data_IF_757069638202
#
_entry.id   IF_757069638202
#
_cell.length_a   1.000
_cell.length_b   1.000
_cell.length_c   1.000
_cell.angle_alpha   90.00
_cell.angle_beta   90.00
_cell.angle_gamma   90.00
#
_symmetry.space_group_name_H-M   'P 1'
#
loop_
_entity.id
_entity.type
_entity.pdbx_description
1 polymer ?
#
# COMPACT_ATOMS: atom_id res chain seq x y z
N UNK A 1 -14.82 -17.01 -7.68
CA UNK A 1 -14.61 -17.34 -6.39
C UNK A 1 -12.66 -17.99 -6.78
N UNK A 2 -12.65 -19.11 -7.49
CA UNK A 2 -11.26 -19.81 -8.38
C UNK A 2 -10.57 -18.50 -9.05
N UNK A 3 -11.24 -18.31 -9.79
CA UNK A 3 -10.59 -17.28 -10.70
C UNK A 3 -9.78 -15.90 -9.96
N UNK A 4 -10.76 -15.46 -9.37
CA UNK A 4 -10.60 -14.43 -8.53
C UNK A 4 -9.64 -14.33 -7.49
N UNK A 5 -9.12 -15.45 -6.77
CA UNK A 5 -8.04 -15.92 -6.23
C UNK A 5 -6.85 -16.11 -7.01
N UNK A 6 -6.90 -16.49 -8.26
CA UNK A 6 -6.05 -16.58 -9.15
C UNK A 6 -5.65 -15.27 -9.34
N UNK A 7 -6.31 -14.56 -9.89
CA UNK A 7 -6.17 -13.42 -10.05
C UNK A 7 -5.42 -12.03 -9.24
N UNK A 8 -5.88 -12.50 -8.03
CA UNK A 8 -5.23 -11.23 -6.85
C UNK A 8 -3.97 -12.28 -6.39
N UNK A 9 -3.47 -13.33 -7.04
CA UNK A 9 -2.38 -13.80 -6.80
C UNK A 9 -0.94 -13.10 -7.60
N UNK A 10 -2.09 -13.27 -8.75
CA UNK A 10 -1.24 -12.72 -10.05
C UNK A 10 -0.51 -11.67 -10.18
N UNK A 11 -1.76 -10.19 -9.57
CA UNK A 11 -1.57 -9.03 -9.42
C UNK A 11 -0.34 -8.93 -8.23
N UNK A 12 -0.28 -9.95 -7.35
CA UNK A 12 0.63 -9.75 -6.15
C UNK A 12 1.86 -9.96 -6.29
N UNK A 13 2.24 -11.28 -7.47
CA UNK A 13 3.07 -11.16 -7.86
C UNK A 13 3.61 -10.33 -8.83
N UNK A 14 3.01 -9.70 -9.87
CA UNK A 14 3.27 -8.91 -10.86
C UNK A 14 3.83 -7.32 -9.87
N UNK A 15 2.97 -6.75 -8.91
CA UNK A 15 3.47 -5.58 -8.19
C UNK A 15 4.57 -6.11 -7.29
N UNK A 16 4.79 -7.54 -7.11
CA UNK A 16 6.67 -7.61 -6.67
C UNK A 16 7.78 -7.43 -7.59
N UNK A 17 7.15 -8.02 -8.71
CA UNK A 17 8.29 -7.77 -9.73
C UNK A 17 8.71 -5.83 -10.18
N UNK A 18 7.35 -5.52 -10.68
CA UNK A 18 7.81 -4.01 -10.25
C UNK A 18 8.28 -3.56 -9.15
N UNK A 19 8.89 -3.89 -8.31
CA UNK A 19 9.20 -3.15 -7.18
C UNK A 19 9.07 -1.92 -6.65
N UNK A 20 7.62 -1.65 -6.41
CA UNK A 20 6.74 -0.20 -6.19
C UNK A 20 7.77 0.30 -4.84
N UNK A 21 8.27 1.93 -5.00
CA UNK A 21 8.76 2.61 -4.24
C UNK A 21 7.87 3.37 -3.93
N UNK A 22 7.68 3.93 -2.35
CA UNK A 22 7.05 4.74 -1.74
C UNK A 22 8.29 5.90 -1.35
N UNK A 23 7.51 7.01 -2.07
CA UNK A 23 8.70 8.28 -1.67
C UNK A 23 7.81 8.73 -1.43
N UNK A 24 8.34 10.02 -0.98
CA UNK A 24 7.74 11.74 -0.63
C UNK A 24 7.41 12.26 -1.78
N UNK A 25 6.31 12.92 -1.99
CA UNK A 25 5.97 13.55 -3.27
C UNK A 25 7.06 14.93 -3.72
N UNK A 26 7.02 15.40 -2.36
CA UNK A 26 8.62 16.57 -2.27
C UNK A 26 10.21 16.27 -3.20
N UNK A 27 9.90 15.19 -3.54
CA UNK A 27 11.82 14.65 -3.99
C UNK A 27 10.89 14.48 -5.22
N UNK A 28 9.78 14.10 -6.20
CA UNK A 28 10.02 14.48 -7.47
C UNK A 28 9.17 15.95 -7.53
N UNK A 29 8.81 16.95 -6.48
CA UNK A 29 8.90 18.22 -7.12
C UNK A 29 10.59 18.99 -6.86
N UNK A 30 11.68 18.60 -6.43
CA UNK A 30 12.73 18.73 -6.47
C UNK A 30 13.19 19.84 -8.06
N UNK A 31 13.16 19.05 -9.04
CA UNK A 31 13.64 19.72 -10.02
C UNK A 31 12.13 20.07 -10.84
N UNK A 32 12.16 21.47 -10.89
CA UNK A 32 10.52 22.19 -12.11
C UNK A 32 10.39 21.33 -12.96
N UNK A 33 9.66 21.49 -13.64
CA UNK A 33 9.23 21.12 -14.77
C UNK A 33 9.49 22.09 -15.67
N UNK A 34 10.35 22.13 -16.77
CA UNK A 34 10.15 23.70 -17.72
C UNK A 34 9.05 24.13 -18.15
N UNK A 35 8.60 24.90 -17.46
CA UNK A 35 7.32 25.75 -17.48
C UNK A 35 6.90 26.90 -18.79
N UNK A 36 8.14 27.05 -19.62
CA UNK A 36 8.33 27.93 -21.14
C UNK A 36 9.44 27.67 -21.36
N UNK A 37 9.70 28.10 -22.95
CA UNK A 37 11.01 28.40 -23.85
C UNK A 37 12.07 29.01 -23.37
N UNK A 38 11.36 30.00 -21.99
CA UNK A 38 12.24 31.50 -21.61
C UNK A 38 12.90 31.06 -19.98
N UNK A 39 12.85 29.59 -19.70
CA UNK A 39 12.89 29.62 -18.01
C UNK A 39 14.64 29.56 -18.24
N UNK A 40 15.01 30.79 -17.61
CA UNK A 40 16.38 30.79 -16.84
C UNK A 40 16.92 29.61 -16.50
N UNK A 41 18.07 28.97 -16.31
CA UNK A 41 19.12 27.87 -16.03
C UNK A 41 19.30 28.51 -14.77
N UNK A 42 19.91 29.21 -14.70
CA UNK A 42 20.07 29.72 -13.15
C UNK A 42 18.39 29.68 -12.20
N UNK A 43 17.46 30.34 -12.91
CA UNK A 43 16.29 30.08 -11.62
C UNK A 43 15.50 28.66 -11.84
N UNK A 44 16.41 27.87 -13.13
CA UNK A 44 15.59 26.09 -12.51
C UNK A 44 16.92 25.95 -11.15
N UNK A 45 18.34 26.38 -11.19
CA UNK A 45 19.16 25.81 -10.19
C UNK A 45 18.48 26.39 -9.18
N UNK A 46 18.49 27.41 -8.82
CA UNK A 46 17.75 28.01 -7.57
C UNK A 46 16.44 27.18 -7.08
N UNK A 47 15.25 26.76 -8.12
CA UNK A 47 14.47 26.09 -7.85
C UNK A 47 14.44 25.13 -6.97
N UNK A 48 15.53 23.98 -7.87
CA UNK A 48 16.04 22.96 -7.82
C UNK A 48 16.48 23.32 -6.02
N UNK A 49 17.73 24.33 -5.68
CA UNK A 49 18.12 24.63 -4.57
C UNK A 49 17.40 24.86 -3.46
N UNK A 50 16.29 25.59 -3.73
CA UNK A 50 15.10 26.01 -2.70
C UNK A 50 14.37 24.53 -2.48
N UNK A 51 14.08 23.46 -3.62
CA UNK A 51 13.51 22.62 -3.17
C UNK A 51 14.34 21.50 -2.17
N UNK A 52 15.21 21.33 -2.72
CA UNK A 52 16.21 20.54 -1.80
C UNK A 52 16.47 21.01 -0.04
N UNK A 53 16.70 22.42 -0.15
CA UNK A 53 16.93 23.12 1.08
C UNK A 53 15.70 22.48 2.24
N UNK A 54 14.38 23.37 1.64
CA UNK A 54 13.32 22.91 2.29
C UNK A 54 13.08 21.61 2.16
N UNK A 55 13.59 20.34 1.47
CA UNK A 55 13.07 18.92 1.63
C UNK A 55 14.02 18.97 3.04
N UNK A 56 15.32 19.09 3.37
CA UNK A 56 16.37 18.81 4.63
C UNK A 56 16.01 19.36 5.21
N UNK A 57 15.33 20.48 5.93
CA UNK A 57 14.12 21.29 7.07
C UNK A 57 13.43 20.63 7.35
N UNK A 58 12.68 19.99 6.26
CA UNK A 58 11.50 18.96 6.68
C UNK A 58 11.78 17.52 7.09
N UNK A 59 13.28 16.97 6.59
CA UNK A 59 13.41 15.86 6.86
C UNK A 59 14.05 15.94 7.89
N UNK A 60 14.45 17.09 8.81
CA UNK A 60 15.36 16.96 10.05
C UNK A 60 13.75 17.67 11.20
N UNK A 61 13.30 17.79 11.11
CA UNK A 61 12.15 18.33 11.85
C UNK A 61 11.10 17.12 11.78
N UNK A 62 11.12 16.87 10.86
CA UNK A 62 10.28 14.93 11.04
C UNK A 62 10.61 13.97 11.63
N UNK A 63 12.44 13.81 12.01
CA UNK A 63 12.96 12.64 12.49
C UNK A 63 14.13 13.28 13.11
N UNK A 64 14.41 14.61 14.16
CA UNK A 64 14.81 14.60 15.01
C UNK A 64 13.62 15.84 15.75
N UNK A 65 13.15 15.06 17.24
CA UNK A 65 12.88 15.74 18.30
C UNK A 65 13.43 16.79 18.94
N UNK A 66 12.96 17.83 19.33
CA UNK A 66 13.41 18.41 20.12
C UNK A 66 13.40 18.48 21.50
N UNK A 67 12.76 17.10 22.02
CA UNK A 67 12.78 16.98 23.35
C UNK A 67 13.64 15.62 23.70
N UNK A 68 14.23 14.92 22.51
CA UNK A 68 15.21 14.31 22.74
C UNK A 68 16.56 14.66 22.45
N UNK A 69 16.76 15.96 22.18
CA UNK A 69 17.90 16.96 22.27
C UNK A 69 19.33 16.33 22.93
N UNK A 70 18.87 15.75 24.12
CA UNK A 70 20.29 15.40 25.23
C UNK A 70 21.06 13.99 24.76
N UNK A 71 19.91 13.22 24.04
CA UNK A 71 20.42 11.91 23.77
C UNK A 71 20.68 11.70 22.44
N UNK A 72 20.81 12.66 21.86
CA UNK A 72 21.77 12.70 20.49
C UNK A 72 23.51 12.41 20.69
N UNK A 73 23.82 11.69 19.99
CA UNK A 73 25.46 12.01 19.49
C UNK A 73 26.17 13.71 19.66
N UNK A 74 26.69 14.20 20.37
CA UNK A 74 27.68 15.12 20.37
C UNK A 74 27.65 15.92 18.24
N UNK A 75 28.30 15.24 18.01
CA UNK A 75 28.56 15.57 16.35
C UNK A 75 26.96 15.49 15.38
N UNK A 76 25.60 14.73 15.80
CA UNK A 76 24.59 15.01 15.39
C UNK A 76 23.91 16.51 15.72
N UNK A 77 24.24 16.49 17.39
CA UNK A 77 23.37 17.96 17.84
C UNK A 77 24.38 18.97 17.54
N UNK A 78 25.75 19.21 17.35
CA UNK A 78 26.30 20.45 16.79
C UNK A 78 25.99 20.68 15.17
N UNK A 79 25.49 19.56 14.33
CA UNK A 79 25.22 19.68 13.06
C UNK A 79 23.51 20.32 13.16
N UNK A 80 22.46 19.83 13.78
CA UNK A 80 21.44 20.32 14.21
C UNK A 80 21.05 21.87 14.87
N UNK A 81 21.97 22.40 15.64
CA UNK A 81 22.29 23.42 16.40
C UNK A 81 22.70 23.72 15.49
N UNK A 82 23.67 23.74 14.47
CA UNK A 82 24.04 24.95 13.13
C UNK A 82 22.85 24.87 12.52
N UNK A 83 22.40 24.30 12.08
CA UNK A 83 20.64 24.32 11.26
C UNK A 83 20.16 25.12 12.50
N UNK A 84 19.53 25.03 13.44
CA UNK A 84 19.02 25.97 13.92
C UNK A 84 19.38 27.61 14.11
N UNK A 85 20.93 27.50 14.30
CA UNK A 85 21.27 29.04 14.11
C UNK A 85 21.09 29.35 12.86
N UNK A 86 21.34 28.65 11.78
CA UNK A 86 21.57 29.28 9.98
C UNK A 86 19.60 29.68 10.05
N UNK A 87 19.01 29.03 10.52
CA UNK A 87 17.39 28.97 10.51
C UNK A 87 16.70 30.18 11.04
N UNK A 88 17.54 30.87 12.30
CA UNK A 88 17.31 31.97 12.82
C UNK A 88 17.53 33.10 12.31
N UNK A 89 19.08 33.09 11.38
CA UNK A 89 19.34 34.04 10.79
C UNK A 89 19.32 34.41 8.92
N UNK A 90 18.68 33.46 8.74
CA UNK A 90 17.91 33.12 7.79
C UNK A 90 17.06 34.58 7.12
N UNK A 91 17.27 34.89 6.40
CA UNK A 91 16.27 36.47 5.42
C UNK A 91 15.22 35.50 4.96
N UNK A 92 14.19 35.97 5.23
CA UNK A 92 13.32 35.61 4.44
C UNK A 92 12.85 33.78 4.52
N UNK A 93 12.57 33.43 5.62
CA UNK A 93 12.37 31.82 5.92
C UNK A 93 10.82 31.20 5.25
N UNK A 94 10.43 32.23 4.82
CA UNK A 94 9.18 31.09 3.90
C UNK A 94 9.53 30.62 2.56
N UNK A 95 10.78 31.16 2.00
CA UNK A 95 11.07 30.96 1.11
C UNK A 95 11.26 29.33 0.93
N UNK A 96 11.30 28.32 2.11
CA UNK A 96 11.75 27.42 2.06
C UNK A 96 11.20 26.32 3.34
N UNK A 97 9.98 27.15 4.17
CA UNK A 97 9.44 26.70 5.11
C UNK A 97 7.67 26.68 4.65
N UNK A 98 7.44 27.64 3.28
CA UNK A 98 5.94 27.77 2.84
C UNK A 98 5.61 26.88 1.88
N UNK A 99 4.54 27.28 1.26
CA UNK A 99 3.96 26.30 0.19
C UNK A 99 4.42 26.70 -1.24
N UNK A 100 5.14 26.11 -2.35
CA UNK A 100 5.47 26.08 -3.40
C UNK A 100 5.26 25.97 -4.90
N UNK A 101 4.28 27.21 -4.58
CA UNK A 101 2.99 27.60 -5.65
C UNK A 101 4.08 28.71 -6.52
N UNK A 102 5.35 29.35 -6.06
CA UNK A 102 5.30 30.15 -7.06
C UNK A 102 6.98 30.40 -7.80
N UNK A 103 7.19 30.61 -8.97
CA UNK A 103 8.28 30.66 -9.79
C UNK A 103 9.15 31.48 -9.06
N UNK A 104 10.47 30.93 -9.06
CA UNK A 104 11.92 32.16 -7.93
C UNK A 104 12.16 33.31 -8.75
N UNK A 105 11.79 34.68 -8.20
CA UNK A 105 12.19 35.74 -8.99
C UNK A 105 13.50 35.90 -8.89
N UNK A 106 13.93 36.71 -9.63
CA UNK A 106 16.06 37.14 -10.00
C UNK A 106 16.27 37.75 -8.71
N UNK A 107 15.38 38.45 -7.72
CA UNK A 107 15.77 38.66 -5.91
C UNK A 107 15.79 37.37 -5.18
N UNK A 108 14.96 36.51 -5.46
CA UNK A 108 14.78 35.60 -4.64
C UNK A 108 16.23 34.54 -5.24
N UNK A 109 16.53 34.47 -6.52
CA UNK A 109 17.60 33.57 -7.12
C UNK A 109 19.00 33.80 -6.41
N UNK A 110 19.31 34.85 -6.08
CA UNK A 110 21.09 34.97 -5.40
C UNK A 110 20.91 35.01 -3.82
N UNK A 111 19.27 34.96 -2.96
CA UNK A 111 19.01 34.75 -1.95
C UNK A 111 19.28 33.15 -1.43
N UNK A 112 18.43 32.40 -2.69
CA UNK A 112 18.86 30.75 -2.49
C UNK A 112 20.25 30.30 -2.74
N UNK A 113 20.72 30.91 -3.71
CA UNK A 113 22.49 30.74 -3.39
C UNK A 113 23.15 30.94 -2.55
N UNK A 114 22.78 32.12 -1.82
CA UNK A 114 23.59 32.36 -0.61
C UNK A 114 23.28 31.66 0.46
N UNK A 115 21.70 31.24 0.39
CA UNK A 115 21.14 30.09 1.56
C UNK A 115 21.71 28.63 1.38
N UNK A 116 22.25 28.13 0.01
CA UNK A 116 22.63 26.71 -0.38
C UNK A 116 24.16 26.88 -0.06
N UNK A 117 25.02 28.03 0.23
CA UNK A 117 26.69 28.11 0.13
C UNK A 117 26.57 27.89 1.82
N UNK A 118 25.49 28.85 2.82
CA UNK A 118 25.73 28.71 4.04
C UNK A 118 24.91 27.83 4.64
N UNK A 119 24.28 27.23 4.28
CA UNK A 119 23.29 25.97 5.01
C UNK A 119 24.82 24.83 5.40
N UNK A 120 24.63 24.61 6.55
CA UNK A 120 25.42 23.73 7.49
C UNK A 120 25.56 22.02 6.49
N UNK A 121 26.96 21.75 7.00
CA UNK A 121 27.20 20.70 6.15
C UNK A 121 26.66 19.26 7.32
N UNK A 122 25.95 18.41 6.63
CA UNK A 122 25.62 17.29 7.57
C UNK A 122 26.20 16.31 8.05
N UNK A 123 25.96 15.90 9.67
CA UNK A 123 26.89 15.12 10.21
C UNK A 123 26.90 13.46 9.24
N UNK A 124 28.00 13.12 9.79
CA UNK A 124 27.80 11.35 9.01
C UNK A 124 26.71 10.87 10.06
N UNK A 125 26.39 11.31 11.27
CA UNK A 125 25.43 10.49 11.73
C UNK A 125 23.80 11.16 11.49
N UNK A 126 23.81 11.85 10.81
CA UNK A 126 22.63 12.46 10.11
C UNK A 126 21.84 11.16 8.68
N UNK A 127 20.77 10.85 9.27
CA UNK A 127 20.21 10.09 8.04
C UNK A 127 20.68 10.20 6.70
N UNK A 128 20.59 9.53 5.98
CA UNK A 128 21.26 9.22 4.83
C UNK A 128 20.56 10.21 3.59
N UNK A 129 19.33 10.66 3.69
CA UNK A 129 18.74 11.26 2.55
C UNK A 129 19.06 12.55 2.97
N UNK A 130 19.44 13.25 4.16
CA UNK A 130 19.63 14.73 4.13
C UNK A 130 21.34 14.61 3.16
N UNK A 131 22.15 13.61 3.93
CA UNK A 131 23.49 13.84 3.27
C UNK A 131 23.49 13.68 1.96
N UNK A 132 22.71 13.15 1.61
CA UNK A 132 21.93 12.88 0.09
C UNK A 132 21.49 14.11 -0.74
N UNK A 133 20.64 14.51 -0.53
CA UNK A 133 20.34 15.82 -0.81
C UNK A 133 21.32 17.08 -0.70
N UNK A 134 21.86 17.23 0.85
CA UNK A 134 23.36 18.58 0.66
C UNK A 134 24.19 17.71 -0.16
N UNK A 135 24.91 16.96 -0.38
CA UNK A 135 25.44 16.19 -1.98
C UNK A 135 25.28 17.18 -3.10
N UNK A 136 23.55 16.85 -3.41
CA UNK A 136 22.81 16.99 -4.25
C UNK A 136 22.86 18.56 -4.67
N UNK A 137 22.50 19.56 -3.74
CA UNK A 137 22.62 21.19 -3.50
C UNK A 137 23.97 21.41 -3.66
N UNK A 138 25.48 20.80 -2.83
CA UNK A 138 26.59 21.15 -3.53
C UNK A 138 26.89 20.84 -5.23
N UNK A 139 26.19 19.66 -5.44
CA UNK A 139 26.60 19.36 -6.97
C UNK A 139 26.27 20.60 -7.83
N UNK A 140 24.76 20.97 -7.74
CA UNK A 140 24.29 22.36 -8.49
C UNK A 140 24.60 23.47 -8.10
N UNK A 141 25.26 23.65 -6.96
CA UNK A 141 26.15 24.86 -6.72
C UNK A 141 27.60 25.06 -7.25
N UNK A 142 27.88 24.25 -8.00
CA UNK A 142 29.37 23.63 -8.68
C UNK A 142 29.11 24.10 -9.90
N UNK A 143 27.60 23.71 -10.86
CA UNK A 143 27.22 23.92 -12.00
C UNK A 143 27.26 25.07 -12.48
N UNK A 144 26.92 26.38 -11.59
CA UNK A 144 27.05 27.79 -11.30
C UNK A 144 28.26 27.94 -12.25
N UNK A 145 29.30 28.08 -11.59
CA UNK A 145 30.67 27.85 -12.08
C UNK A 145 31.01 27.86 -13.88
N UNK A 146 30.08 27.00 -14.48
CA UNK A 146 30.47 26.54 -15.65
C UNK A 146 29.68 26.56 -16.51
N UNK A 147 29.34 27.79 -16.96
CA UNK A 147 28.23 28.61 -17.45
C UNK A 147 27.98 27.68 -19.23
N UNK A 148 28.54 27.37 -19.59
CA UNK A 148 28.59 26.66 -21.02
C UNK A 148 27.43 25.37 -21.41
N UNK A 149 26.78 24.89 -20.47
CA UNK A 149 26.20 23.96 -20.53
C UNK A 149 25.29 23.45 -19.62
N UNK A 150 24.82 24.39 -18.78
CA UNK A 150 23.97 24.64 -17.60
C UNK A 150 22.73 24.02 -17.22
N UNK A 151 21.87 23.96 -18.95
CA UNK A 151 20.87 23.18 -18.37
C UNK A 151 21.15 21.75 -18.76
N UNK A 152 22.20 20.79 -19.56
CA UNK A 152 21.93 19.58 -19.77
C UNK A 152 22.68 19.07 -17.88
N UNK A 153 23.59 19.58 -17.49
CA UNK A 153 23.79 19.38 -16.42
C UNK A 153 22.98 19.70 -15.03
N UNK A 154 22.38 20.31 -15.17
CA UNK A 154 20.93 20.45 -14.20
C UNK A 154 19.92 19.07 -15.00
N UNK A 155 19.67 18.94 -16.15
CA UNK A 155 18.81 17.82 -16.52
C UNK A 155 19.35 16.01 -15.90
N UNK A 156 21.15 16.15 -16.33
CA UNK A 156 22.06 15.19 -15.38
C UNK A 156 21.81 14.53 -14.28
N UNK A 157 21.31 15.82 -13.49
CA UNK A 157 21.81 15.87 -12.14
C UNK A 157 20.10 15.17 -11.56
N UNK A 158 18.92 15.87 -12.81
CA UNK A 158 17.33 15.24 -12.07
C UNK A 158 17.48 13.97 -12.48
N UNK A 159 17.91 13.46 -13.63
CA UNK A 159 18.00 12.02 -14.13
C UNK A 159 18.62 11.29 -12.94
N UNK A 160 19.73 12.01 -12.08
CA UNK A 160 20.56 11.13 -11.20
C UNK A 160 19.52 11.23 -10.10
N UNK A 161 18.70 12.13 -10.01
CA UNK A 161 18.04 12.33 -8.75
C UNK A 161 16.48 11.18 -8.53
N UNK A 162 16.29 11.35 -9.55
CA UNK A 162 15.13 10.35 -10.19
C UNK A 162 15.72 8.86 -9.74
N UNK A 163 16.24 8.62 -10.33
CA UNK A 163 17.62 7.05 -10.12
C UNK A 163 17.50 6.87 -8.77
N UNK A 164 17.89 7.62 -7.96
CA UNK A 164 18.61 7.72 -6.44
C UNK A 164 17.13 7.59 -5.52
N UNK A 165 15.96 7.98 -6.13
CA UNK A 165 14.83 7.72 -5.61
C UNK A 165 14.46 6.34 -5.32
N UNK A 166 14.84 5.64 -5.79
CA UNK A 166 14.16 4.17 -6.01
C UNK A 166 15.75 2.95 -4.81
N UNK A 167 16.96 3.88 -4.61
CA UNK A 167 17.82 2.97 -4.01
C UNK A 167 17.02 2.63 -2.41
N UNK A 168 17.51 2.17 -1.48
CA UNK A 168 17.02 1.85 -0.20
C UNK A 168 17.08 2.69 0.72
N UNK A 169 18.37 2.88 0.96
CA UNK A 169 18.35 4.78 1.57
C UNK A 169 17.38 5.43 1.61
N UNK A 170 16.84 6.26 0.11
CA UNK A 170 15.66 6.82 0.17
C UNK A 170 14.31 6.86 0.02
N UNK A 171 14.05 5.44 0.09
CA UNK A 171 12.48 4.57 0.14
C UNK A 171 12.19 4.97 1.74
N UNK A 172 10.72 5.85 1.61
CA UNK A 172 10.11 6.11 2.63
C UNK A 172 9.99 4.60 4.07
N UNK A 173 10.03 3.48 3.20
CA UNK A 173 9.60 2.61 3.54
C UNK A 173 10.13 0.96 2.48
N UNK A 174 10.35 -0.30 3.14
CA UNK A 174 10.34 -1.10 2.32
C UNK A 174 8.87 -1.57 2.43
N UNK A 175 8.77 -1.80 0.71
CA UNK A 175 7.39 -2.20 0.43
C UNK A 175 7.86 -3.84 0.60
N UNK A 176 8.77 -4.43 0.81
CA UNK A 176 8.26 -5.94 1.14
C UNK A 176 7.14 -6.36 2.42
N UNK A 177 7.25 -5.15 3.58
CA UNK A 177 6.40 -5.79 4.89
C UNK A 177 4.90 -5.35 4.64
N UNK A 178 4.68 -4.97 4.14
CA UNK A 178 3.26 -4.46 3.40
C UNK A 178 2.94 -5.09 2.50
N UNK A 179 3.92 -5.66 1.12
CA UNK A 179 3.28 -7.01 -0.09
C UNK A 179 3.24 -8.45 1.25
N UNK A 180 3.97 -8.28 1.86
CA UNK A 180 3.82 -9.68 3.10
C UNK A 180 1.99 -9.42 3.60
N UNK A 181 1.92 -8.55 4.45
CA UNK A 181 0.76 -8.02 5.20
C UNK A 181 -0.36 -8.49 3.99
N UNK A 182 -0.42 -7.55 3.00
CA UNK A 182 -1.79 -7.96 1.67
C UNK A 182 -1.40 -9.52 1.46
N UNK A 183 -0.63 -10.51 0.89
CA UNK A 183 -0.48 -11.61 0.97
C UNK A 183 -0.20 -12.60 1.97
N UNK A 184 -0.81 -12.64 3.56
CA UNK A 184 -1.19 -13.08 4.45
C UNK A 184 -2.40 -12.31 4.75
N UNK A 185 -2.95 -11.36 4.30
CA UNK A 185 -4.42 -10.85 4.18
C UNK A 185 -5.10 -11.99 3.50
N UNK A 186 -4.77 -11.73 1.70
CA UNK A 186 -5.34 -12.19 1.32
C UNK A 186 -5.43 -14.02 0.90
N UNK A 187 -4.56 -14.40 1.64
CA UNK A 187 -4.30 -16.09 1.82
C UNK A 187 -5.59 -16.53 3.44
N UNK A 188 -5.12 -15.71 4.18
CA UNK A 188 -6.46 -15.71 4.98
C UNK A 188 -7.73 -15.58 4.68
N UNK A 189 -8.44 -14.62 3.52
CA UNK A 189 -9.35 -14.21 3.19
C UNK A 189 -9.70 -15.34 2.38
N UNK A 190 -9.03 -15.94 1.59
CA UNK A 190 -9.51 -16.99 0.81
C UNK A 190 -9.28 -18.15 1.47
N UNK A 191 -8.65 -19.16 2.61
CA UNK A 191 -8.98 -20.08 3.53
C UNK A 191 -10.26 -19.65 4.30
N UNK A 192 -10.56 -18.22 4.12
CA UNK A 192 -11.71 -18.44 4.98
C UNK A 192 -12.98 -18.80 4.24
N UNK A 193 -13.20 -17.89 2.88
CA UNK A 193 -14.02 -18.59 2.19
C UNK A 193 -14.03 -20.18 1.45
N UNK A 194 -12.69 -20.66 1.11
CA UNK A 194 -12.60 -22.10 0.91
C UNK A 194 -13.38 -23.00 2.30
N UNK A 195 -13.14 -22.48 3.09
CA UNK A 195 -13.26 -23.07 4.75
C UNK A 195 -15.13 -23.19 4.80
N UNK A 196 -15.62 -21.85 4.59
CA UNK A 196 -16.92 -21.80 4.55
C UNK A 196 -18.00 -22.40 3.67
N UNK A 197 -17.26 -22.50 2.36
CA UNK A 197 -17.60 -23.33 0.78
C UNK A 197 -17.70 -24.92 1.53
N UNK A 198 -16.78 -25.51 1.66
CA UNK A 198 -16.65 -26.58 2.39
C UNK A 198 -17.65 -27.50 3.10
N UNK A 199 -17.52 -26.38 4.28
CA UNK A 199 -18.99 -26.71 5.40
C UNK A 199 -20.25 -26.44 4.54
N UNK A 200 -20.60 -25.16 3.93
CA UNK A 200 -21.98 -25.18 2.75
C UNK A 200 -22.33 -26.37 1.81
N UNK A 201 -21.21 -26.95 1.53
CA UNK A 201 -20.75 -28.33 0.60
C UNK A 201 -21.43 -29.36 0.93
N UNK A 202 -20.92 -29.64 2.32
CA UNK A 202 -21.23 -31.02 3.84
C UNK A 202 -22.33 -30.66 4.20
N UNK A 203 -22.68 -29.61 4.80
CA UNK A 203 -24.47 -29.51 5.12
C UNK A 203 -25.12 -29.51 4.30
N UNK A 204 -25.13 -28.95 2.69
CA UNK A 204 -25.91 -29.55 1.69
C UNK A 204 -26.07 -30.69 1.05
N UNK A 205 -25.12 -31.76 0.90
CA UNK A 205 -24.75 -33.05 1.21
C UNK A 205 -25.99 -33.72 1.83
N UNK A 206 -25.62 -33.46 3.61
CA UNK A 206 -26.60 -33.88 4.50
C UNK A 206 -27.77 -33.55 4.34
N UNK A 207 -28.34 -32.65 4.01
CA UNK A 207 -29.43 -31.81 3.44
C UNK A 207 -30.44 -32.86 2.85
N UNK A 208 -29.79 -32.76 1.26
CA UNK A 208 -29.49 -33.88 0.36
C UNK A 208 -30.35 -35.67 0.69
N UNK A 209 -28.93 -36.25 1.28
CA UNK A 209 -29.25 -37.42 1.81
C UNK A 209 -30.32 -37.66 2.67
N UNK A 210 -30.81 -36.33 3.59
CA UNK A 210 -32.13 -36.38 4.95
C UNK A 210 -33.33 -36.62 4.05
N UNK A 211 -33.01 -35.40 2.97
CA UNK A 211 -34.61 -35.68 2.03
C UNK A 211 -34.60 -36.99 0.79
N UNK A 212 -33.68 -37.64 0.26
CA UNK A 212 -33.46 -39.25 -0.09
C UNK A 212 -34.22 -39.91 0.57
N UNK A 213 -33.54 -39.88 1.93
CA UNK A 213 -33.56 -41.09 2.89
C UNK A 213 -35.80 -40.66 2.96
N UNK A 214 -36.50 -39.55 3.46
CA UNK A 214 -37.56 -39.63 3.29
C UNK A 214 -38.71 -39.77 2.12
N UNK A 215 -37.93 -39.38 1.08
CA UNK A 215 -38.68 -39.91 0.04
C UNK A 215 -39.13 -41.21 0.01
N UNK A 216 -37.92 -42.22 0.34
CA UNK A 216 -37.95 -43.74 -0.14
C UNK A 216 -38.47 -44.41 1.36
N UNK A 217 -38.61 -43.61 2.38
CA UNK A 217 -40.05 -42.99 3.24
C UNK A 217 -41.56 -43.49 2.76
N UNK A 218 -41.66 -42.95 1.18
CA UNK A 218 -42.67 -42.72 0.85
C UNK A 218 -43.22 -41.36 1.35
N UNK A 219 -42.36 -40.38 1.80
CA UNK A 219 -43.19 -39.43 1.50
C UNK A 219 -42.91 -38.77 0.62
N UNK A 220 -43.97 -37.35 0.36
CA UNK A 220 -43.95 -36.92 -0.86
C UNK A 220 -42.77 -35.94 -0.83
N UNK A 221 -42.06 -35.01 -2.10
CA UNK A 221 -40.82 -34.03 -1.89
C UNK A 221 -41.19 -32.57 -1.01
N UNK A 222 -42.42 -32.10 -1.00
CA UNK A 222 -42.43 -31.40 0.30
C UNK A 222 -42.73 -31.13 1.42
N UNK A 223 -42.90 -32.95 1.71
CA UNK A 223 -42.97 -32.79 3.46
C UNK A 223 -41.66 -33.57 3.76
N UNK A 224 -41.26 -35.01 2.89
CA UNK A 224 -39.84 -35.09 2.87
C UNK A 224 -38.86 -33.73 3.12
N UNK A 225 -38.90 -32.78 2.19
CA UNK A 225 -38.16 -31.49 2.62
C UNK A 225 -38.52 -30.38 3.86
N UNK A 226 -39.62 -31.04 4.25
CA UNK A 226 -40.03 -30.09 5.64
C UNK A 226 -39.24 -31.08 6.63
N UNK A 227 -39.57 -32.43 6.79
CA UNK A 227 -39.25 -32.90 7.78
C UNK A 227 -37.16 -32.74 8.02
N UNK A 228 -36.80 -32.97 6.57
CA UNK A 228 -35.59 -33.01 6.78
C UNK A 228 -34.87 -31.79 6.81
N UNK A 229 -35.80 -30.34 6.80
CA UNK A 229 -35.03 -29.83 7.33
C UNK A 229 -35.57 -29.35 8.80
N UNK A 230 -35.96 -29.84 9.98
CA UNK A 230 -36.58 -30.05 10.71
C UNK A 230 -35.59 -30.66 11.86
N UNK A 231 -34.94 -31.80 11.05
CA UNK A 231 -34.16 -32.68 11.09
C UNK A 231 -32.42 -32.11 11.46
N UNK A 232 -32.76 -31.83 10.88
CA UNK A 232 -30.94 -30.58 10.46
C UNK A 232 -30.73 -29.28 11.57
N UNK A 233 -32.24 -28.59 11.69
CA UNK A 233 -32.07 -27.65 12.78
C UNK A 233 -32.00 -28.54 14.32
N UNK A 234 -32.24 -29.56 14.09
CA UNK A 234 -31.91 -30.50 15.86
C UNK A 234 -30.41 -31.19 15.93
N UNK A 235 -30.23 -31.70 14.96
CA UNK A 235 -28.62 -31.68 15.01
C UNK A 235 -27.55 -30.67 14.75
N UNK A 236 -28.21 -29.66 14.62
CA UNK A 236 -27.13 -28.73 14.55
C UNK A 236 -27.76 -27.41 15.32
N UNK A 237 -27.96 -27.67 16.83
CA UNK A 237 -28.30 -26.51 17.71
C UNK A 237 -27.53 -25.57 17.51
N UNK A 238 -28.10 -23.88 17.80
CA UNK A 238 -27.14 -23.05 17.80
C UNK A 238 -26.53 -22.83 19.31
N UNK A 239 -25.17 -22.71 19.27
CA UNK A 239 -24.66 -22.04 20.81
C UNK A 239 -25.59 -21.15 21.71
N UNK A 240 -25.55 -21.85 23.24
CA UNK A 240 -26.83 -21.03 23.81
C UNK A 240 -25.67 -19.88 25.06
N UNK A 241 -24.27 -20.44 25.23
CA UNK A 241 -23.25 -19.94 25.76
C UNK A 241 -22.21 -19.42 25.39
N UNK A 242 -21.56 -18.75 25.92
CA UNK A 242 -20.23 -17.86 25.43
C UNK A 242 -19.23 -18.78 24.69
N UNK A 243 -18.72 -19.78 26.19
CA UNK A 243 -18.60 -20.97 25.74
C UNK A 243 -18.10 -21.80 24.48
N UNK A 244 -19.80 -22.02 24.18
CA UNK A 244 -20.23 -22.81 22.73
C UNK A 244 -19.50 -21.99 21.34
N UNK A 245 -19.72 -20.81 21.94
CA UNK A 245 -19.21 -19.90 20.42
C UNK A 245 -17.94 -19.97 20.38
N UNK A 246 -17.30 -19.56 21.36
CA UNK A 246 -15.68 -19.68 21.47
C UNK A 246 -15.35 -21.29 21.07
N UNK A 247 -16.09 -22.49 21.04
CA UNK A 247 -15.62 -24.28 20.60
C UNK A 247 -16.22 -24.12 19.50
N UNK A 248 -17.37 -23.59 18.78
CA UNK A 248 -17.51 -23.97 17.64
C UNK A 248 -17.02 -23.96 16.73
N UNK A 249 -16.46 -23.76 16.10
CA UNK A 249 -15.80 -23.05 14.51
C UNK A 249 -16.75 -22.60 13.47
N UNK A 250 -17.99 -23.39 12.93
CA UNK A 250 -18.73 -22.13 12.13
C UNK A 250 -20.12 -23.71 13.22
N UNK A 251 -21.65 -22.77 13.30
CA UNK A 251 -22.70 -23.28 13.22
C UNK A 251 -23.62 -22.95 11.68
N UNK A 252 -24.40 -23.56 11.39
CA UNK A 252 -25.04 -23.18 10.27
C UNK A 252 -26.30 -22.21 10.74
N UNK A 253 -26.72 -21.85 9.34
CA UNK A 253 -27.80 -20.71 9.45
C UNK A 253 -29.57 -21.34 9.26
N UNK A 254 -29.80 -21.44 9.99
CA UNK A 254 -31.16 -22.38 10.49
C UNK A 254 -32.82 -21.47 9.09
N UNK A 255 -32.24 -20.14 9.09
CA UNK A 255 -33.12 -19.49 7.93
C UNK A 255 -33.39 -20.58 6.76
N UNK A 256 -34.49 -20.37 6.38
CA UNK A 256 -35.19 -21.21 5.08
C UNK A 256 -34.21 -20.74 3.68
N UNK A 257 -33.68 -19.49 3.55
CA UNK A 257 -32.95 -19.42 2.38
C UNK A 257 -31.37 -19.52 2.95
N UNK A 258 -30.70 -19.53 4.17
CA UNK A 258 -29.64 -20.47 4.27
C UNK A 258 -29.57 -22.29 3.61
N UNK A 259 -31.07 -22.01 4.59
CA UNK A 259 -30.84 -24.21 3.98
C UNK A 259 -30.67 -24.05 2.51
N UNK A 260 -31.48 -23.76 1.93
CA UNK A 260 -32.03 -23.58 0.34
C UNK A 260 -30.55 -23.81 -0.13
N UNK A 261 -29.87 -22.51 0.15
CA UNK A 261 -28.89 -22.02 0.01
C UNK A 261 -27.47 -23.23 -0.15
N UNK A 262 -27.10 -23.98 0.84
CA UNK A 262 -26.64 -25.13 1.31
C UNK A 262 -27.05 -26.64 0.25
N UNK A 263 -28.04 -26.27 -0.17
CA UNK A 263 -28.61 -27.02 -1.19
C UNK A 263 -27.77 -26.85 -2.09
N UNK A 264 -28.07 -25.85 -2.79
CA UNK A 264 -27.46 -25.72 -4.40
C UNK A 264 -26.28 -25.28 -4.24
N UNK A 265 -25.76 -24.76 -3.22
CA UNK A 265 -23.94 -24.94 -3.71
C UNK A 265 -23.57 -26.57 -3.24
N UNK A 266 -24.11 -27.70 -2.90
CA UNK A 266 -24.20 -28.90 -2.80
C UNK A 266 -24.46 -29.11 -4.36
N UNK A 267 -25.07 -29.10 -4.78
CA UNK A 267 -25.69 -29.70 -6.23
C UNK A 267 -24.82 -29.32 -7.10
N UNK A 268 -24.42 -27.67 -7.19
CA UNK A 268 -23.54 -27.10 -8.52
C UNK A 268 -22.32 -27.08 -7.87
N UNK A 269 -21.78 -28.52 -6.91
CA UNK A 269 -20.51 -28.83 -6.42
C UNK A 269 -20.62 -30.26 -6.87
N UNK A 270 -21.47 -31.15 -7.96
CA UNK A 270 -21.43 -32.30 -8.16
C UNK A 270 -21.77 -32.03 -9.82
N UNK A 271 -22.14 -30.64 -10.58
CA UNK A 271 -22.23 -30.49 -11.83
C UNK A 271 -20.47 -30.36 -12.12
N UNK A 272 -20.01 -29.90 -11.27
CA UNK A 272 -18.81 -29.50 -11.41
C UNK A 272 -17.30 -30.03 -11.99
N UNK A 273 -17.91 -31.77 -11.18
CA UNK A 273 -17.03 -32.89 -11.60
C UNK A 273 -17.08 -33.16 -12.78
N UNK A 274 -15.83 -33.34 -13.64
CA UNK A 274 -15.45 -33.85 -14.73
C UNK A 274 -15.50 -35.20 -14.57
N UNK A 275 -16.67 -36.24 -14.49
CA UNK A 275 -16.85 -37.31 -14.84
C UNK A 275 -18.24 -37.93 -14.90
N UNK A 276 -19.42 -37.06 -14.83
CA UNK A 276 -20.76 -37.71 -14.32
C UNK A 276 -21.04 -37.68 -16.34
N UNK A 277 -21.20 -38.84 -16.70
CA UNK A 277 -21.45 -39.06 -17.93
C UNK A 277 -23.19 -38.24 -17.93
N UNK A 278 -23.45 -38.11 -19.92
CA UNK A 278 -24.69 -37.35 -19.81
C UNK A 278 -25.65 -38.51 -19.83
N UNK A 279 -26.87 -39.03 -19.35
CA UNK A 279 -27.99 -39.57 -19.18
C UNK A 279 -29.16 -38.53 -19.54
N UNK A 280 -28.94 -38.41 -21.26
CA UNK A 280 -30.00 -37.39 -21.67
C UNK A 280 -31.56 -38.47 -21.43
N UNK A 281 -32.51 -38.33 -20.41
CA UNK A 281 -33.51 -39.21 -21.36
C UNK A 281 -35.11 -37.87 -20.81
N UNK A 282 -35.71 -37.33 -21.63
CA UNK A 282 -36.91 -37.00 -22.19
C UNK A 282 -37.86 -37.98 -21.53
N UNK A 283 -39.30 -37.99 -21.29
CA UNK A 283 -39.88 -36.78 -21.13
C UNK A 283 -40.66 -36.71 -19.80
N UNK A 284 -41.24 -36.41 -19.83
CA UNK A 284 -42.60 -35.21 -20.48
C UNK A 284 -43.12 -34.28 -19.42
N UNK A 285 -44.31 -33.67 -19.76
CA UNK A 285 -45.32 -32.67 -19.15
C UNK A 285 -46.09 -33.54 -18.47
N UNK A 286 -46.49 -32.81 -17.20
CA UNK A 286 -48.06 -32.66 -16.29
C UNK A 286 -47.37 -31.82 -14.86
#
# INVERSE_FOLDING_TARGET
>A
MQTEARSWKILLREARAEVPVIVNAMTQEIFPAPASRNCCPQRIAATALRNLLAYQIRLIVQHYSADDWNEYPEELSAFLDQVRCWLRTMKNPALFIGPRILPVTAQETEMIFHAAETFPVPSKLSLPRIRYAWAMAKRIMNTKKNSGNLFRKLYELSCEWHNSLVLPGQQLFSISKPLEFAEKHVTRHLNRIDYHTERAISWGKELCESIAQYQSMGFCRKTAASKARKDFIRKHPYPVTDSELLMNEAVPGHSRPAIIRYQKIYLASLEKRPGSESFSSTTENI
#
